data_IF_504530752978
#
_entry.id   IF_504530752978
#
_cell.length_a   1.000
_cell.length_b   1.000
_cell.length_c   1.000
_cell.angle_alpha   90.00
_cell.angle_beta   90.00
_cell.angle_gamma   90.00
#
_symmetry.space_group_name_H-M   'P 1'
#
loop_
_entity.id
_entity.type
_entity.pdbx_description
1 polymer ?
#
# COMPACT_ATOMS: atom_id res chain seq x y z
N UNK A 1 31.02 -0.41 -15.24
CA UNK A 1 30.55 0.53 -14.02
C UNK A 1 29.73 1.65 -14.67
N UNK A 2 28.80 1.51 -14.51
CA UNK A 2 28.05 2.54 -15.65
C UNK A 2 27.54 3.67 -14.56
N UNK A 3 27.53 4.72 -15.83
CA UNK A 3 27.00 6.31 -15.38
C UNK A 3 25.96 6.43 -14.09
N UNK A 4 25.32 5.03 -13.99
CA UNK A 4 24.27 5.22 -12.80
C UNK A 4 25.27 5.15 -11.58
N UNK A 5 26.05 4.14 -11.67
CA UNK A 5 26.72 3.64 -10.42
C UNK A 5 27.45 4.78 -9.62
N UNK A 6 28.10 6.16 -10.68
CA UNK A 6 29.04 7.10 -10.39
C UNK A 6 28.15 8.27 -9.41
N UNK A 7 27.15 8.04 -10.31
CA UNK A 7 26.12 9.10 -9.78
C UNK A 7 25.85 8.95 -8.19
N UNK A 8 25.32 7.64 -7.98
CA UNK A 8 24.80 6.97 -6.49
C UNK A 8 25.79 7.57 -5.52
N UNK A 9 27.00 6.66 -6.17
CA UNK A 9 28.28 6.98 -4.83
C UNK A 9 28.38 8.51 -4.83
N UNK A 10 28.78 9.66 -5.92
CA UNK A 10 28.40 11.20 -5.82
C UNK A 10 27.55 11.49 -4.28
N UNK A 11 26.26 11.06 -4.55
CA UNK A 11 25.29 11.29 -3.83
C UNK A 11 25.41 10.65 -2.37
N UNK A 12 26.08 9.74 -2.16
CA UNK A 12 25.77 8.70 -1.22
C UNK A 12 27.30 10.31 -0.36
N UNK A 13 28.60 9.88 -1.03
CA UNK A 13 29.44 10.83 -0.28
C UNK A 13 29.13 12.35 0.48
N UNK A 14 28.66 13.09 -0.61
CA UNK A 14 27.98 14.15 -0.50
C UNK A 14 26.97 14.15 1.11
N UNK A 15 26.16 13.54 1.25
CA UNK A 15 24.89 12.94 2.20
C UNK A 15 26.18 12.94 3.63
N UNK A 16 27.35 11.94 3.29
CA UNK A 16 28.03 11.98 4.83
C UNK A 16 28.83 13.06 5.02
N UNK A 17 29.25 13.80 3.89
CA UNK A 17 30.02 15.06 4.54
C UNK A 17 29.22 15.99 5.39
N UNK A 18 27.82 16.20 4.41
CA UNK A 18 26.86 16.99 5.02
C UNK A 18 26.47 16.58 6.14
N UNK A 19 26.39 15.29 6.43
CA UNK A 19 25.74 14.47 8.05
C UNK A 19 27.06 14.82 9.05
N UNK A 20 28.29 14.69 8.54
CA UNK A 20 29.31 15.06 9.21
C UNK A 20 29.30 16.40 10.02
N UNK A 21 29.50 17.49 8.63
CA UNK A 21 29.32 19.07 8.87
C UNK A 21 28.43 19.50 10.36
N UNK A 22 26.84 18.61 9.69
CA UNK A 22 26.26 18.65 11.35
C UNK A 22 26.20 18.31 12.14
N UNK A 23 26.95 17.58 12.52
CA UNK A 23 27.35 16.53 13.99
C UNK A 23 28.21 17.36 14.17
N UNK A 24 29.60 18.24 13.68
CA UNK A 24 30.52 18.66 14.50
C UNK A 24 29.97 20.34 14.92
N UNK A 25 28.85 20.40 14.28
CA UNK A 25 28.46 22.36 14.91
C UNK A 25 28.35 22.42 16.42
N UNK A 26 28.38 23.06 16.78
CA UNK A 26 27.67 23.64 18.05
C UNK A 26 26.56 23.56 18.62
N UNK A 27 26.19 23.68 19.56
CA UNK A 27 24.96 23.87 19.94
C UNK A 27 24.00 24.47 19.36
N UNK A 28 25.13 26.28 19.37
CA UNK A 28 24.62 26.99 19.44
C UNK A 28 24.32 27.51 18.13
N UNK A 29 24.92 27.09 17.33
CA UNK A 29 25.01 27.25 15.88
C UNK A 29 23.56 25.95 15.25
N UNK A 30 23.69 24.88 16.07
CA UNK A 30 22.48 24.45 15.50
C UNK A 30 21.28 25.12 16.13
N UNK A 31 20.79 25.23 16.86
CA UNK A 31 19.68 26.33 17.75
C UNK A 31 19.06 27.63 16.62
N UNK A 32 20.62 28.15 16.15
CA UNK A 32 20.68 29.18 14.83
C UNK A 32 19.50 28.29 13.88
N UNK A 33 20.29 27.63 13.22
CA UNK A 33 20.12 27.01 11.62
C UNK A 33 18.67 26.17 11.85
N UNK A 34 18.08 25.71 13.27
CA UNK A 34 17.52 24.97 13.11
C UNK A 34 15.75 25.77 13.40
N UNK A 35 16.10 27.21 14.18
CA UNK A 35 15.02 28.03 14.32
C UNK A 35 14.98 28.56 13.04
N UNK A 36 15.88 29.31 12.40
CA UNK A 36 15.92 29.65 10.91
C UNK A 36 15.09 28.69 9.75
N UNK A 37 15.31 27.32 10.10
CA UNK A 37 14.96 26.66 9.21
C UNK A 37 13.60 26.36 9.34
N UNK A 38 12.60 26.66 11.04
CA UNK A 38 11.64 26.48 11.12
C UNK A 38 10.37 27.46 10.67
N UNK A 39 11.27 28.77 10.81
CA UNK A 39 10.73 29.93 10.50
C UNK A 39 10.44 31.06 9.21
N UNK A 40 11.60 30.47 8.38
CA UNK A 40 11.81 31.22 6.96
C UNK A 40 11.02 30.03 5.90
N UNK A 41 10.60 30.79 4.89
CA UNK A 41 9.96 29.71 3.79
C UNK A 41 11.22 28.93 3.51
N UNK A 42 11.12 28.08 2.77
CA UNK A 42 12.28 27.18 1.58
C UNK A 42 13.72 28.21 0.82
N UNK A 43 12.85 28.97 0.32
CA UNK A 43 13.69 30.30 -0.71
C UNK A 43 13.98 31.21 0.36
N UNK A 44 13.93 31.30 1.47
CA UNK A 44 13.82 32.40 2.55
C UNK A 44 15.81 31.78 2.81
N UNK A 45 14.88 30.61 3.70
CA UNK A 45 15.87 29.65 4.40
C UNK A 45 17.51 29.38 3.10
N UNK A 46 16.92 28.98 2.17
CA UNK A 46 18.18 28.82 0.72
C UNK A 46 18.87 30.01 0.95
N UNK A 47 18.40 31.54 0.89
CA UNK A 47 19.17 32.87 0.46
C UNK A 47 20.14 32.74 1.89
N UNK A 48 19.35 32.83 3.14
CA UNK A 48 20.24 33.06 4.08
C UNK A 48 21.59 32.04 3.92
N UNK A 49 21.21 30.81 3.92
CA UNK A 49 22.09 30.25 4.14
C UNK A 49 23.42 30.34 2.65
N UNK A 50 23.14 30.71 1.69
CA UNK A 50 24.22 31.14 1.03
C UNK A 50 24.89 32.67 0.82
N UNK A 51 23.68 33.45 1.54
CA UNK A 51 24.29 34.99 1.49
C UNK A 51 24.81 35.27 3.12
N UNK A 52 23.91 35.06 3.94
CA UNK A 52 23.75 35.63 5.29
C UNK A 52 24.66 34.59 6.32
N UNK A 53 24.21 33.51 6.06
CA UNK A 53 24.65 32.27 7.44
C UNK A 53 26.65 32.96 7.11
N UNK A 54 26.82 32.27 8.42
CA UNK A 54 28.73 32.13 9.29
C UNK A 54 29.00 31.32 7.98
N UNK A 55 28.91 30.14 7.43
CA UNK A 55 29.01 29.21 6.68
C UNK A 55 28.99 29.79 5.11
N UNK A 56 28.49 30.74 4.56
CA UNK A 56 27.83 30.98 3.31
C UNK A 56 29.19 30.71 2.55
N UNK A 57 30.29 30.66 2.53
CA UNK A 57 31.46 30.28 2.13
C UNK A 57 32.10 28.93 1.87
N UNK A 58 31.25 28.12 2.86
CA UNK A 58 31.48 27.06 2.65
C UNK A 58 30.31 25.65 1.82
N UNK A 59 29.44 26.55 1.82
CA UNK A 59 28.43 26.01 1.33
C UNK A 59 27.96 26.95 -0.25
N UNK A 60 27.50 25.38 -0.79
CA UNK A 60 27.28 25.87 -2.55
C UNK A 60 25.86 25.43 -2.72
N UNK A 61 25.05 26.16 -3.87
CA UNK A 61 23.90 25.77 -3.91
C UNK A 61 23.85 24.42 -4.33
N UNK A 62 24.48 23.59 -4.43
CA UNK A 62 23.96 22.04 -4.91
C UNK A 62 24.20 21.15 -3.37
N UNK A 63 24.77 21.99 -2.54
CA UNK A 63 24.65 21.62 -1.26
C UNK A 63 23.89 21.42 -0.14
N UNK A 64 22.30 22.25 -0.81
CA UNK A 64 21.71 22.55 -0.06
C UNK A 64 20.28 22.02 0.43
N UNK A 65 20.38 20.79 -0.84
CA UNK A 65 19.42 19.85 -0.60
C UNK A 65 19.91 18.52 0.50
N UNK A 66 21.59 18.51 0.41
CA UNK A 66 21.90 17.90 1.66
C UNK A 66 22.13 18.09 2.82
N UNK A 67 22.01 19.80 3.14
CA UNK A 67 21.58 20.38 4.33
C UNK A 67 20.30 20.21 5.12
N UNK A 68 19.55 20.28 3.79
CA UNK A 68 17.87 20.01 4.25
C UNK A 68 17.90 18.56 5.15
N UNK A 69 18.06 17.88 3.80
CA UNK A 69 17.87 16.02 4.55
C UNK A 69 18.86 15.92 5.44
N UNK A 70 19.95 16.36 5.96
CA UNK A 70 20.53 16.72 7.28
C UNK A 70 19.77 16.82 8.34
N UNK A 71 19.20 17.97 8.21
CA UNK A 71 18.52 18.57 9.15
C UNK A 71 17.14 18.26 9.94
N UNK A 72 16.41 17.72 8.53
CA UNK A 72 15.31 17.06 8.66
C UNK A 72 15.41 15.57 9.22
N UNK A 73 16.47 14.86 8.75
CA UNK A 73 17.03 13.84 9.34
C UNK A 73 17.64 13.77 11.17
N UNK A 74 18.06 15.03 11.17
CA UNK A 74 18.31 15.25 12.22
C UNK A 74 16.90 15.36 13.66
N UNK A 75 15.98 15.93 12.91
CA UNK A 75 14.14 16.16 13.47
C UNK A 75 13.88 14.64 13.58
N UNK A 76 14.03 13.89 12.56
CA UNK A 76 14.03 12.14 12.75
C UNK A 76 13.96 11.80 13.90
N UNK A 77 15.59 11.86 14.07
CA UNK A 77 16.11 11.37 15.17
C UNK A 77 15.80 12.00 16.78
N UNK A 78 15.67 13.30 17.03
CA UNK A 78 15.24 13.87 17.93
C UNK A 78 14.16 14.37 18.26
N UNK A 79 13.28 13.84 17.57
CA UNK A 79 12.10 13.32 18.03
C UNK A 79 11.60 12.36 18.71
N UNK A 80 12.88 11.56 18.89
CA UNK A 80 12.78 10.30 19.64
C UNK A 80 13.50 10.49 21.17
N UNK A 81 13.91 11.89 21.35
CA UNK A 81 14.98 11.84 22.32
C UNK A 81 14.21 13.05 23.35
N UNK A 82 13.85 14.10 22.56
CA UNK A 82 12.71 14.73 23.29
C UNK A 82 11.67 14.09 24.49
N UNK A 83 12.26 14.40 25.86
CA UNK A 83 10.77 14.00 26.64
C UNK A 83 9.99 14.64 27.05
N UNK A 84 9.33 14.18 25.74
CA UNK A 84 8.04 14.43 25.78
C UNK A 84 6.98 13.41 26.12
N UNK A 85 6.62 13.73 27.57
CA UNK A 85 5.94 12.30 28.29
C UNK A 85 5.37 11.31 27.74
N UNK A 86 5.93 10.40 27.70
CA UNK A 86 5.32 9.49 27.10
C UNK A 86 4.26 8.99 27.14
N UNK A 87 3.11 9.01 26.84
CA UNK A 87 1.68 8.81 26.73
C UNK A 87 1.81 7.56 27.19
N UNK A 88 2.04 6.51 28.24
CA UNK A 88 1.48 5.27 28.98
C UNK A 88 -0.30 4.89 28.80
N UNK A 89 0.10 3.73 28.16
CA UNK A 89 -1.38 2.61 28.33
C UNK A 89 -1.26 1.58 28.19
N UNK A 90 -2.22 0.69 28.09
CA UNK A 90 -2.13 -0.94 28.58
C UNK A 90 -2.71 -1.15 26.70
N UNK A 91 -2.80 -2.22 26.24
CA UNK A 91 -3.22 -2.95 25.55
C UNK A 91 -3.70 -4.01 26.22
N UNK A 92 -4.63 -5.26 26.06
CA UNK A 92 -4.85 -6.62 26.47
C UNK A 92 -5.03 -7.21 25.37
N UNK A 93 -3.95 -8.38 25.49
CA UNK A 93 -4.40 -9.38 24.56
C UNK A 93 -4.02 -10.53 24.63
N UNK A 94 -5.15 -11.40 24.33
CA UNK A 94 -5.30 -12.49 24.71
C UNK A 94 -5.07 -12.77 26.06
N UNK A 95 -6.17 -11.66 26.66
CA UNK A 95 -5.92 -11.50 28.29
C UNK A 95 -5.09 -11.28 28.85
N UNK A 96 -3.71 -11.12 28.15
CA UNK A 96 -2.43 -10.45 29.12
C UNK A 96 -1.94 -8.97 28.30
N UNK A 97 -1.81 -8.04 29.75
CA UNK A 97 -1.73 -6.92 29.80
C UNK A 97 -0.52 -6.29 29.56
N UNK A 98 -0.18 -5.53 28.00
CA UNK A 98 1.15 -5.16 27.34
C UNK A 98 1.36 -3.73 27.73
N UNK A 99 2.05 -2.92 28.20
CA UNK A 99 2.15 -1.56 28.43
C UNK A 99 3.08 -1.24 26.79
N UNK A 100 2.06 0.10 26.33
CA UNK A 100 2.60 0.59 25.20
C UNK A 100 3.05 2.30 26.14
N UNK A 101 3.59 2.92 24.68
CA UNK A 101 4.15 3.86 24.99
C UNK A 101 3.54 4.76 23.49
N UNK A 102 2.86 5.47 23.50
CA UNK A 102 2.45 6.62 22.50
C UNK A 102 3.41 7.87 22.20
N UNK A 103 3.60 8.55 21.30
CA UNK A 103 3.98 9.80 21.30
C UNK A 103 3.10 10.69 20.66
N UNK A 104 1.75 10.50 20.51
CA UNK A 104 0.81 11.80 20.16
C UNK A 104 -0.48 10.55 20.62
N UNK A 105 -1.74 11.46 21.04
CA UNK A 105 -2.80 10.49 21.39
C UNK A 105 -3.76 10.48 20.03
N UNK A 106 -3.06 10.01 19.50
CA UNK A 106 -4.17 9.60 18.05
C UNK A 106 -4.64 8.02 17.62
N UNK A 107 -5.88 7.78 17.46
CA UNK A 107 -6.35 6.25 16.87
C UNK A 107 -4.91 5.45 16.26
N UNK A 108 -4.58 6.11 15.12
CA UNK A 108 -3.17 5.93 14.34
C UNK A 108 -2.17 5.33 15.14
N UNK A 109 -1.45 6.37 16.15
CA UNK A 109 -0.69 5.60 17.03
C UNK A 109 -0.75 4.55 18.20
N UNK A 110 -2.02 5.12 18.53
CA UNK A 110 -2.86 3.54 19.55
C UNK A 110 -2.72 2.21 18.48
N UNK A 111 -2.81 2.40 17.02
CA UNK A 111 -2.96 0.83 16.15
C UNK A 111 -1.50 0.75 16.10
N UNK A 112 -0.76 1.23 15.72
CA UNK A 112 0.73 1.00 15.63
C UNK A 112 1.59 0.65 16.59
N UNK A 113 0.97 1.25 18.20
CA UNK A 113 1.92 0.37 19.10
C UNK A 113 1.45 -0.58 19.23
N UNK A 114 -0.42 -0.88 19.35
CA UNK A 114 -0.68 -2.32 19.49
C UNK A 114 -0.38 -3.40 18.94
N UNK A 115 -0.39 -3.36 17.52
CA UNK A 115 0.33 -3.79 16.59
C UNK A 115 1.87 -4.37 16.88
N UNK A 116 2.66 -3.61 17.22
CA UNK A 116 4.13 -4.11 17.86
C UNK A 116 4.23 -4.71 18.85
N UNK A 117 2.84 -4.99 20.15
CA UNK A 117 2.93 -5.63 20.85
C UNK A 117 2.11 -7.20 20.44
N UNK A 118 2.03 -7.40 19.36
CA UNK A 118 1.55 -8.61 18.52
C UNK A 118 2.94 -9.38 18.32
N UNK A 119 2.52 -10.81 18.69
CA UNK A 119 3.81 -11.85 18.45
C UNK A 119 3.35 -12.80 17.19
N UNK A 120 4.52 -13.51 17.26
CA UNK A 120 4.11 -14.25 15.53
C UNK A 120 2.63 -15.21 15.26
N UNK A 121 2.46 -15.88 16.70
CA UNK A 121 1.25 -16.54 16.57
C UNK A 121 0.35 -15.81 16.60
N UNK A 122 0.22 -14.36 16.94
CA UNK A 122 -1.31 -13.52 16.60
C UNK A 122 -1.55 -13.53 15.11
N UNK A 123 -0.24 -13.45 14.52
CA UNK A 123 -0.26 -12.76 12.88
C UNK A 123 -0.91 -14.37 12.26
N UNK A 124 -0.51 -15.77 12.59
CA UNK A 124 -0.57 -16.99 12.14
C UNK A 124 -2.09 -17.30 12.00
N UNK A 125 -2.66 -16.61 13.73
CA UNK A 125 -4.15 -16.81 14.06
C UNK A 125 -4.93 -15.61 13.21
N UNK A 126 -4.38 -14.58 12.87
CA UNK A 126 -5.03 -14.04 11.94
C UNK A 126 -5.40 -14.44 10.50
N UNK A 127 -4.15 -14.66 10.12
CA UNK A 127 -3.83 -15.62 8.71
C UNK A 127 -4.68 -16.74 8.55
N UNK A 128 -5.19 -17.71 9.83
CA UNK A 128 -5.78 -18.95 9.30
C UNK A 128 -6.61 -18.92 9.51
N UNK A 129 -7.08 -17.68 9.99
CA UNK A 129 -8.79 -17.59 10.90
C UNK A 129 -9.05 -16.15 10.08
N UNK A 130 -8.63 -15.94 9.35
CA UNK A 130 -8.78 -14.49 8.74
C UNK A 130 -9.90 -13.53 9.45
N UNK A 131 -9.05 -13.23 10.69
CA UNK A 131 -8.98 -12.18 11.54
C UNK A 131 -8.65 -10.85 11.21
N UNK A 132 -9.61 -9.89 11.41
CA UNK A 132 -8.82 -8.43 11.72
C UNK A 132 -8.65 -8.11 13.39
N UNK A 133 -7.62 -7.48 13.81
CA UNK A 133 -7.96 -6.87 15.18
C UNK A 133 -8.62 -5.50 15.09
N UNK A 134 -9.39 -5.50 16.08
CA UNK A 134 -10.65 -4.30 16.45
C UNK A 134 -10.21 -3.64 18.09
N UNK A 135 -10.01 -2.64 17.52
CA UNK A 135 -9.60 -1.97 19.42
C UNK A 135 -10.48 -1.39 20.16
N UNK A 136 -10.95 -1.87 21.37
CA UNK A 136 -11.93 -1.89 22.15
C UNK A 136 -11.82 -0.97 23.34
N UNK A 137 -12.61 -0.20 24.12
CA UNK A 137 -12.17 0.24 25.69
C UNK A 137 -13.16 -1.09 26.42
N UNK A 138 -13.04 -0.83 27.98
CA UNK A 138 -13.22 -2.07 28.81
C UNK A 138 -14.35 -1.94 28.78
N UNK A 139 -15.20 -1.27 28.12
CA UNK A 139 -16.90 -1.22 28.15
C UNK A 139 -17.08 -2.01 26.68
N UNK A 140 -16.32 -2.67 26.24
CA UNK A 140 -16.29 -3.20 24.47
C UNK A 140 -16.84 -2.26 23.29
N UNK A 141 -16.50 -0.77 23.59
CA UNK A 141 -16.92 -0.08 22.82
C UNK A 141 -16.03 0.53 21.81
N UNK A 142 -16.25 -0.01 20.60
CA UNK A 142 -15.11 -0.01 19.88
C UNK A 142 -14.24 1.60 19.66
N UNK A 143 -12.72 1.64 19.31
CA UNK A 143 -11.84 2.88 19.59
C UNK A 143 -12.10 3.04 17.57
N UNK A 144 -12.95 4.06 17.17
CA UNK A 144 -12.73 4.61 15.48
C UNK A 144 -12.00 5.83 15.69
N UNK A 145 -11.41 6.70 16.47
CA UNK A 145 -11.42 7.80 15.85
C UNK A 145 -10.29 8.28 17.44
N UNK A 146 -9.26 9.87 17.12
CA UNK A 146 -8.40 10.08 18.48
C UNK A 146 -9.43 10.58 19.41
N UNK A 147 -10.88 11.06 19.32
CA UNK A 147 -11.33 11.24 20.31
C UNK A 147 -11.87 10.28 21.31
N UNK A 148 -11.92 9.00 20.55
CA UNK A 148 -12.34 8.19 21.49
C UNK A 148 -11.02 7.81 22.25
N UNK A 149 -10.19 7.66 21.81
CA UNK A 149 -8.42 7.57 22.61
C UNK A 149 -7.85 8.58 23.57
N UNK A 150 -8.97 9.96 23.20
CA UNK A 150 -8.70 11.09 23.87
C UNK A 150 -9.01 11.04 25.17
N UNK A 151 -10.60 10.44 25.13
CA UNK A 151 -11.16 9.91 26.07
C UNK A 151 -11.29 9.17 27.44
N UNK A 152 -10.04 8.04 26.70
CA UNK A 152 -9.98 7.10 27.94
C UNK A 152 -8.60 7.38 27.97
N UNK A 153 -8.01 8.22 28.32
CA UNK A 153 -6.87 9.31 28.57
C UNK A 153 -7.16 10.20 29.40
N UNK A 154 -8.22 10.27 29.70
CA UNK A 154 -8.93 11.33 30.79
C UNK A 154 -8.92 10.57 32.02
N UNK A 155 -8.81 9.15 31.99
CA UNK A 155 -8.76 8.08 33.26
C UNK A 155 -7.62 8.11 33.47
N UNK A 156 -7.47 8.23 34.86
CA UNK A 156 -6.13 7.28 35.27
C UNK A 156 -5.21 6.27 35.15
N UNK A 157 -5.43 5.43 34.22
CA UNK A 157 -4.62 4.53 33.66
C UNK A 157 -5.59 3.89 32.28
N UNK A 158 -5.29 4.58 31.02
CA UNK A 158 -5.81 4.20 29.92
C UNK A 158 -5.61 2.47 29.32
N UNK A 159 -6.91 2.09 29.17
CA UNK A 159 -6.62 0.88 29.11
C UNK A 159 -7.40 0.40 27.87
N UNK A 160 -6.95 -0.44 26.86
CA UNK A 160 -7.36 -1.50 25.33
C UNK A 160 -7.38 -2.52 25.46
N UNK A 161 -8.53 -3.29 24.86
CA UNK A 161 -8.57 -4.47 24.36
C UNK A 161 -8.14 -4.85 23.20
N UNK A 162 -7.93 -5.69 22.35
CA UNK A 162 -7.78 -6.07 21.17
C UNK A 162 -8.78 -7.63 20.91
N UNK A 163 -10.45 -7.32 20.20
CA UNK A 163 -10.89 -8.62 19.80
C UNK A 163 -10.64 -8.93 18.41
N UNK A 164 -10.36 -9.78 18.08
CA UNK A 164 -10.47 -10.84 17.04
C UNK A 164 -11.32 -10.93 16.64
N UNK A 165 -11.92 -9.99 15.44
CA UNK A 165 -12.93 -10.13 14.81
C UNK A 165 -13.29 -10.70 13.35
N UNK A 166 -13.74 -11.80 13.05
CA UNK A 166 -14.04 -12.14 12.00
C UNK A 166 -13.99 -11.12 10.54
N UNK A 167 -12.87 -10.98 9.79
CA UNK A 167 -13.00 -10.34 8.58
C UNK A 167 -14.10 -10.72 8.00
N UNK A 168 -15.60 -10.24 8.41
CA UNK A 168 -17.00 -10.25 7.51
C UNK A 168 -16.39 -9.98 5.68
N UNK A 169 -15.50 -10.92 5.25
CA UNK A 169 -15.75 -11.28 3.72
C UNK A 169 -17.36 -11.29 3.63
N UNK A 170 -18.39 -10.77 3.59
CA UNK A 170 -19.53 -10.63 3.11
C UNK A 170 -19.14 -11.41 1.31
N UNK A 171 -19.68 -12.02 1.21
CA UNK A 171 -19.59 -13.00 -0.18
C UNK A 171 -18.57 -13.30 -1.68
N UNK A 172 -17.13 -12.75 -1.04
CA UNK A 172 -15.68 -13.21 -2.18
C UNK A 172 -15.33 -14.11 -1.91
N UNK A 173 -15.03 -14.81 -1.14
CA UNK A 173 -14.54 -16.31 -0.72
C UNK A 173 -15.09 -17.29 -0.20
N UNK A 174 -16.21 -17.62 -1.40
CA UNK A 174 -16.64 -18.75 -1.28
C UNK A 174 -15.60 -19.61 -1.36
N UNK A 175 -14.64 -20.52 -0.64
CA UNK A 175 -14.09 -21.54 -0.69
C UNK A 175 -13.51 -21.99 -2.39
N UNK A 176 -12.09 -20.99 -3.02
CA UNK A 176 -11.88 -20.67 -4.23
C UNK A 176 -12.58 -21.88 -5.03
N UNK A 177 -13.02 -22.65 -5.50
CA UNK A 177 -12.84 -23.62 -6.33
C UNK A 177 -11.80 -23.66 -7.42
N UNK A 178 -10.32 -24.10 -7.56
CA UNK A 178 -10.32 -24.27 -8.66
C UNK A 178 -11.09 -24.95 -9.41
N UNK A 179 -11.78 -24.38 -10.57
CA UNK A 179 -12.03 -24.58 -11.97
C UNK A 179 -11.32 -25.56 -12.83
N UNK A 180 -11.21 -27.03 -12.28
CA UNK A 180 -9.65 -27.69 -13.41
C UNK A 180 -10.58 -28.16 -15.01
N UNK A 181 -9.67 -28.11 -16.10
CA UNK A 181 -10.37 -28.05 -17.15
C UNK A 181 -11.47 -28.17 -17.63
N UNK A 182 -11.35 -26.57 -17.48
CA UNK A 182 -12.23 -25.51 -18.01
C UNK A 182 -12.65 -25.13 -19.73
N UNK A 183 -13.69 -24.77 -20.25
CA UNK A 183 -13.42 -24.50 -21.50
C UNK A 183 -13.96 -23.24 -21.71
N UNK A 184 -13.37 -22.30 -22.37
CA UNK A 184 -13.46 -20.75 -22.63
C UNK A 184 -13.92 -20.28 -23.38
N UNK A 185 -15.06 -19.98 -23.85
CA UNK A 185 -15.66 -19.60 -25.26
C UNK A 185 -15.42 -18.08 -25.37
N UNK A 186 -14.87 -17.55 -26.10
CA UNK A 186 -15.11 -16.26 -26.75
C UNK A 186 -15.16 -16.00 -27.80
N UNK A 187 -16.11 -14.60 -27.98
CA UNK A 187 -16.65 -14.55 -28.88
C UNK A 187 -16.09 -12.93 -29.15
N UNK A 188 -15.66 -12.65 -30.21
CA UNK A 188 -14.40 -11.33 -30.53
C UNK A 188 -15.24 -11.11 -31.65
N UNK A 189 -15.80 -9.62 -31.60
CA UNK A 189 -16.36 -9.29 -32.93
C UNK A 189 -15.83 -7.30 -32.61
N UNK A 190 -15.01 -7.37 -33.56
CA UNK A 190 -14.29 -6.03 -33.77
C UNK A 190 -14.52 -5.67 -34.98
N UNK A 191 -15.58 -5.97 -36.12
CA UNK A 191 -15.71 -5.55 -37.27
C UNK A 191 -17.48 -5.10 -37.22
N UNK A 192 -17.75 -4.46 -37.59
CA UNK A 192 -19.69 -4.07 -37.71
C UNK A 192 -19.98 -3.32 -39.29
N UNK A 193 -20.99 -3.46 -39.50
CA UNK A 193 -21.82 -3.41 -40.75
C UNK A 193 -21.61 -2.12 -41.00
N UNK A 194 -22.68 -0.85 -39.92
CA UNK A 194 -22.28 0.44 -39.98
C UNK A 194 -21.26 1.06 -39.01
N UNK A 195 -20.15 1.05 -39.79
CA UNK A 195 -19.16 1.76 -39.14
C UNK A 195 -19.28 3.29 -38.43
N UNK A 196 -20.06 3.87 -38.98
CA UNK A 196 -20.46 5.00 -38.44
C UNK A 196 -21.23 5.14 -37.33
N UNK A 197 -22.00 3.80 -37.21
CA UNK A 197 -22.79 4.20 -36.24
C UNK A 197 -21.95 3.20 -35.20
N UNK A 198 -21.30 2.29 -34.91
CA UNK A 198 -20.44 1.70 -34.20
C UNK A 198 -18.93 1.54 -34.82
N UNK A 199 -17.86 2.21 -34.38
CA UNK A 199 -17.13 2.01 -34.97
C UNK A 199 -16.04 0.55 -34.45
N UNK A 200 -15.32 0.32 -35.73
CA UNK A 200 -14.58 -0.85 -35.60
C UNK A 200 -13.82 -1.15 -34.28
N UNK A 201 -13.40 -1.73 -33.30
CA UNK A 201 -12.74 -1.94 -32.61
C UNK A 201 -11.08 -2.90 -33.13
N UNK A 202 -10.65 -2.01 -33.82
CA UNK A 202 -9.07 -2.73 -33.91
C UNK A 202 -8.47 -3.68 -33.21
N UNK A 203 -8.28 -3.30 -31.79
CA UNK A 203 -7.70 -3.57 -30.47
C UNK A 203 -8.30 -4.93 -30.46
N UNK A 204 -9.54 -4.99 -30.46
CA UNK A 204 -10.05 -6.51 -30.01
C UNK A 204 -10.14 -7.72 -31.50
N UNK A 205 -9.23 -6.94 -32.38
CA UNK A 205 -8.96 -8.40 -33.43
C UNK A 205 -7.84 -8.43 -33.49
N UNK A 206 -7.07 -8.27 -32.47
CA UNK A 206 -5.33 -8.80 -31.99
C UNK A 206 -4.98 -9.12 -31.29
N UNK A 207 -4.97 -7.28 -29.84
CA UNK A 207 -4.54 -7.52 -28.78
C UNK A 207 -4.89 -8.21 -27.95
N UNK A 208 -6.55 -7.68 -27.72
CA UNK A 208 -7.15 -8.54 -26.47
C UNK A 208 -7.39 -9.99 -26.82
N UNK A 209 -7.59 -10.60 -28.14
CA UNK A 209 -7.44 -12.07 -28.50
C UNK A 209 -6.51 -12.57 -27.71
N UNK A 210 -5.51 -12.02 -27.94
CA UNK A 210 -4.13 -12.75 -28.03
C UNK A 210 -3.77 -12.71 -26.55
N UNK A 211 -3.73 -11.33 -25.57
CA UNK A 211 -3.89 -11.31 -24.18
C UNK A 211 -4.98 -12.59 -23.73
N UNK A 212 -6.02 -12.67 -24.04
CA UNK A 212 -6.76 -13.17 -23.26
C UNK A 212 -7.12 -14.72 -23.84
N UNK A 213 -6.27 -14.96 -24.87
CA UNK A 213 -5.77 -15.95 -25.37
C UNK A 213 -4.50 -17.09 -24.01
N UNK A 214 -3.22 -15.96 -24.65
CA UNK A 214 -2.32 -16.35 -23.66
C UNK A 214 -3.00 -16.47 -21.62
N UNK A 215 -3.45 -16.12 -21.46
CA UNK A 215 -4.11 -16.11 -19.98
C UNK A 215 -4.89 -17.31 -20.02
N UNK A 216 -5.69 -17.83 -20.30
CA UNK A 216 -6.82 -18.84 -19.97
C UNK A 216 -5.95 -20.37 -21.07
N UNK A 217 -5.18 -20.41 -21.84
CA UNK A 217 -4.33 -20.97 -22.74
C UNK A 217 -3.16 -21.57 -21.72
N UNK A 218 -2.49 -20.72 -22.15
CA UNK A 218 -1.01 -20.90 -21.39
C UNK A 218 -0.62 -20.71 -19.72
N UNK A 219 -1.09 -19.74 -19.24
CA UNK A 219 -1.36 -19.42 -17.67
C UNK A 219 -2.22 -20.34 -16.78
N UNK A 220 -3.33 -20.27 -17.17
CA UNK A 220 -4.42 -20.99 -16.52
C UNK A 220 -4.78 -22.44 -17.29
N UNK A 221 -4.21 -23.13 -18.51
CA UNK A 221 -3.82 -24.61 -19.13
C UNK A 221 -5.68 -24.59 -19.10
N UNK A 222 -6.62 -23.97 -19.86
CA UNK A 222 -7.93 -23.80 -20.23
C UNK A 222 -8.12 -24.10 -21.50
N UNK A 223 -8.34 -25.08 -21.90
CA UNK A 223 -9.49 -25.50 -23.16
C UNK A 223 -10.04 -23.45 -23.96
N UNK A 224 -9.20 -23.19 -24.54
CA UNK A 224 -9.73 -22.04 -25.02
C UNK A 224 -10.30 -21.67 -26.55
N UNK A 225 -11.56 -21.48 -27.05
CA UNK A 225 -12.07 -21.95 -28.02
C UNK A 225 -12.69 -19.80 -28.10
N UNK A 226 -12.01 -19.50 -29.51
CA UNK A 226 -12.82 -18.34 -30.15
C UNK A 226 -13.01 -18.12 -31.51
N UNK A 227 -13.79 -17.69 -31.62
CA UNK A 227 -14.01 -17.29 -33.29
C UNK A 227 -12.78 -16.58 -34.05
N UNK A 228 -13.22 -17.28 -35.84
CA UNK A 228 -12.28 -16.92 -36.29
C UNK A 228 -11.94 -15.57 -37.51
N UNK A 229 -13.59 -15.35 -37.52
CA UNK A 229 -13.77 -13.92 -38.23
C UNK A 229 -14.20 -12.81 -37.47
N UNK A 230 -14.05 -11.93 -37.59
CA UNK A 230 -13.83 -10.24 -36.67
C UNK A 230 -15.38 -9.92 -37.07
N UNK A 231 -15.61 -10.53 -37.95
CA UNK A 231 -17.34 -9.81 -38.15
C UNK A 231 -18.25 -10.95 -38.10
N UNK A 232 -19.35 -11.04 -37.02
CA UNK A 232 -19.95 -11.76 -37.01
C UNK A 232 -21.78 -11.14 -36.85
N UNK A 233 -22.35 -11.40 -37.85
CA UNK A 233 -24.03 -11.45 -36.91
C UNK A 233 -24.58 -12.09 -36.71
N UNK A 234 -25.72 -11.72 -36.18
CA UNK A 234 -26.27 -12.95 -35.49
C UNK A 234 -26.78 -14.64 -35.51
N UNK A 235 -26.58 -14.45 -37.16
CA UNK A 235 -26.89 -15.84 -37.27
C UNK A 235 -25.41 -16.49 -37.38
N UNK A 236 -24.43 -15.80 -37.86
CA UNK A 236 -22.92 -16.30 -37.68
C UNK A 236 -22.58 -16.86 -35.91
N UNK A 237 -23.21 -16.49 -35.18
CA UNK A 237 -22.91 -15.88 -33.83
C UNK A 237 -23.71 -17.48 -33.40
N UNK A 238 -24.92 -17.95 -34.01
CA UNK A 238 -25.78 -18.85 -33.58
C UNK A 238 -25.49 -20.35 -33.97
N UNK A 239 -25.03 -19.66 -35.48
CA UNK A 239 -23.85 -21.13 -35.94
C UNK A 239 -22.28 -21.65 -35.25
N UNK A 240 -21.91 -20.83 -34.73
CA UNK A 240 -21.05 -21.02 -34.35
C UNK A 240 -21.05 -21.35 -33.27
N UNK A 241 -21.75 -20.66 -32.16
CA UNK A 241 -22.49 -21.59 -30.94
C UNK A 241 -22.71 -22.94 -31.24
N UNK A 242 -23.52 -23.59 -32.47
CA UNK A 242 -24.62 -24.69 -32.28
C UNK A 242 -23.09 -25.60 -32.77
N UNK A 243 -22.10 -25.30 -33.49
CA UNK A 243 -20.95 -26.13 -33.78
C UNK A 243 -20.16 -26.34 -32.54
N UNK A 244 -20.25 -25.53 -31.70
CA UNK A 244 -19.26 -25.52 -30.70
C UNK A 244 -20.29 -26.54 -29.23
N UNK A 245 -21.11 -26.01 -29.57
CA UNK A 245 -22.03 -27.40 -28.57
C UNK A 245 -21.95 -28.76 -28.81
N UNK A 246 -22.24 -28.99 -29.90
CA UNK A 246 -22.23 -29.92 -30.83
C UNK A 246 -20.33 -30.93 -30.71
N UNK A 247 -19.74 -29.78 -30.83
CA UNK A 247 -18.12 -30.53 -30.97
C UNK A 247 -17.78 -30.99 -29.52
N UNK A 248 -17.94 -30.14 -28.60
CA UNK A 248 -17.58 -29.97 -27.29
C UNK A 248 -18.64 -30.88 -26.16
N UNK A 249 -19.53 -31.43 -26.86
CA UNK A 249 -20.97 -32.17 -26.45
C UNK A 249 -21.47 -31.35 -25.25
N UNK A 250 -21.52 -29.78 -25.34
CA UNK A 250 -22.21 -29.41 -24.07
C UNK A 250 -23.63 -29.18 -24.32
N UNK A 251 -24.23 -30.90 -24.44
CA UNK A 251 -25.51 -30.66 -23.76
C UNK A 251 -25.77 -31.20 -22.38
N UNK A 252 -27.24 -31.50 -22.42
CA UNK A 252 -27.52 -31.63 -21.08
C UNK A 252 -26.46 -32.79 -20.04
N UNK A 253 -26.53 -32.45 -18.93
CA UNK A 253 -25.61 -32.72 -18.32
C UNK A 253 -26.10 -33.69 -17.73
N UNK A 254 -25.81 -35.42 -17.67
CA UNK A 254 -26.67 -36.32 -17.66
C UNK A 254 -25.99 -37.40 -16.42
N UNK A 255 -24.94 -36.47 -15.79
CA UNK A 255 -24.96 -36.57 -14.51
C UNK A 255 -25.67 -36.46 -12.66
N UNK A 256 -26.54 -36.91 -12.63
CA UNK A 256 -27.33 -36.79 -11.67
C UNK A 256 -26.14 -36.53 -9.95
N UNK A 257 -25.85 -35.54 -9.68
CA UNK A 257 -25.68 -35.64 -8.43
C UNK A 257 -26.22 -35.39 -7.46
N UNK A 258 -26.54 -36.63 -6.81
CA UNK A 258 -26.67 -37.09 -5.58
C UNK A 258 -25.95 -35.94 -4.22
#
# INVERSE_FOLDING_TARGET
MDEKGQNENEIIEKNKKWMKWWNQREQTDKTEIIEKFKTMSNEQFKLWLLNECKWKYEITKDDIIFIYFSIETFFAFTNQDNKEEELKAYVIIDEIKKLIKMKVLTFEELLRQSHYCLELKHFQKMSNEYLKIQLVDMNDNIIESDEFVKKEFERNEPIFKILWTPLQQSLIIGKAKVIKNALVIMIAISEYEDNKKWPNLENAKDIDINNFKYIFEQELNYEFVCNKEPKMNKDDINEFLTDLIASHKLHKNKKQTW
#
